data_IF_138376753208
#
_entry.id   IF_138376753208
#
_cell.length_a   1.000
_cell.length_b   1.000
_cell.length_c   1.000
_cell.angle_alpha   90.00
_cell.angle_beta   90.00
_cell.angle_gamma   90.00
#
_symmetry.space_group_name_H-M   'P 1'
#
loop_
_entity.id
_entity.type
_entity.pdbx_description
1 polymer ?
2 non-polymer ?
3 non-polymer ?
4 water ?
#
# COMPACT_ATOMS: atom_id res chain seq x y z
N UNK A 1 -16.41 18.16 -17.41
CA UNK A 1 -14.93 18.09 -17.35
C UNK A 1 -14.52 17.78 -15.90
N UNK A 2 -13.62 16.83 -15.74
CA UNK A 2 -13.20 16.44 -14.40
C UNK A 2 -11.73 16.72 -14.09
N UNK A 3 -11.45 17.01 -12.83
CA UNK A 3 -10.11 17.25 -12.36
C UNK A 3 -9.57 15.89 -11.89
N UNK A 4 -8.46 15.45 -12.47
CA UNK A 4 -7.87 14.18 -12.11
C UNK A 4 -6.45 14.42 -11.66
N UNK A 5 -5.92 13.51 -10.84
CA UNK A 5 -4.56 13.60 -10.32
C UNK A 5 -3.83 12.35 -10.76
N UNK A 6 -2.65 12.56 -11.33
CA UNK A 6 -1.82 11.47 -11.85
C UNK A 6 -0.47 11.45 -11.12
N UNK A 7 -0.10 10.26 -10.64
CA UNK A 7 1.17 10.08 -9.94
C UNK A 7 2.19 9.56 -10.96
N UNK A 8 3.40 10.10 -10.94
CA UNK A 8 4.47 9.68 -11.84
C UNK A 8 5.70 9.28 -11.05
N UNK A 9 6.37 8.21 -11.47
CA UNK A 9 7.57 7.78 -10.78
C UNK A 9 8.53 7.09 -11.73
N UNK A 10 9.83 7.16 -11.46
CA UNK A 10 10.83 6.51 -12.32
C UNK A 10 12.14 6.41 -11.60
N UNK A 11 12.89 5.34 -11.81
CA UNK A 11 14.22 5.24 -11.21
C UNK A 11 15.22 4.60 -12.20
N UNK A 12 14.89 4.63 -13.49
CA UNK A 12 15.74 4.00 -14.49
C UNK A 12 15.83 4.81 -15.79
N UNK A 13 17.01 4.82 -16.38
CA UNK A 13 17.26 5.53 -17.64
C UNK A 13 16.89 7.01 -17.62
N UNK A 14 17.55 7.75 -16.75
CA UNK A 14 17.37 9.19 -16.57
C UNK A 14 15.93 9.55 -16.16
N UNK A 15 15.58 9.27 -14.89
CA UNK A 15 14.27 9.51 -14.29
C UNK A 15 13.67 10.89 -14.55
N UNK A 16 14.46 11.95 -14.36
CA UNK A 16 13.96 13.31 -14.60
C UNK A 16 13.50 13.49 -16.06
N UNK A 17 14.26 12.94 -17.02
CA UNK A 17 13.89 13.01 -18.42
C UNK A 17 12.63 12.18 -18.71
N UNK A 18 12.52 11.01 -18.10
CA UNK A 18 11.34 10.17 -18.26
C UNK A 18 10.07 10.94 -17.81
N UNK A 19 10.15 11.62 -16.68
CA UNK A 19 9.02 12.40 -16.15
C UNK A 19 8.70 13.57 -17.06
N UNK A 20 9.71 14.29 -17.54
CA UNK A 20 9.45 15.42 -18.46
C UNK A 20 8.80 14.91 -19.75
N UNK A 21 9.28 13.79 -20.27
CA UNK A 21 8.67 13.25 -21.49
C UNK A 21 7.23 12.83 -21.24
N UNK A 22 6.97 12.21 -20.08
CA UNK A 22 5.60 11.76 -19.78
C UNK A 22 4.62 12.94 -19.59
N UNK A 23 5.11 14.00 -18.95
CA UNK A 23 4.30 15.20 -18.71
C UNK A 23 3.96 15.90 -20.03
N UNK A 24 4.93 15.95 -20.95
CA UNK A 24 4.71 16.52 -22.27
C UNK A 24 3.63 15.70 -22.97
N UNK A 25 3.78 14.37 -22.97
CA UNK A 25 2.78 13.52 -23.62
C UNK A 25 1.38 13.71 -23.00
N UNK A 26 1.27 13.75 -21.67
CA UNK A 26 -0.01 13.95 -20.98
C UNK A 26 -0.61 15.32 -21.39
N UNK A 27 0.24 16.35 -21.46
CA UNK A 27 -0.24 17.67 -21.84
C UNK A 27 -0.82 17.72 -23.27
N UNK A 28 -0.39 16.80 -24.14
CA UNK A 28 -0.82 16.73 -25.54
C UNK A 28 -2.05 15.83 -25.81
N UNK A 29 -2.59 15.20 -24.77
CA UNK A 29 -3.76 14.34 -24.92
C UNK A 29 -5.00 15.14 -25.36
N UNK A 30 -5.78 14.57 -26.26
CA UNK A 30 -7.00 15.22 -26.71
C UNK A 30 -7.91 15.38 -25.51
N UNK A 31 -8.67 16.47 -25.50
CA UNK A 31 -9.66 16.75 -24.46
C UNK A 31 -9.10 16.71 -23.06
N UNK A 32 -7.85 17.12 -22.92
CA UNK A 32 -7.17 17.11 -21.63
C UNK A 32 -6.27 18.33 -21.58
N UNK A 33 -6.21 18.95 -20.40
CA UNK A 33 -5.39 20.13 -20.18
C UNK A 33 -4.57 19.87 -18.91
N UNK A 34 -3.26 19.98 -19.02
CA UNK A 34 -2.36 19.80 -17.87
C UNK A 34 -2.40 21.11 -17.12
N UNK A 35 -2.96 21.10 -15.92
CA UNK A 35 -3.06 22.33 -15.14
C UNK A 35 -1.80 22.75 -14.41
N UNK A 36 -1.22 21.82 -13.66
CA UNK A 36 -0.02 22.13 -12.90
C UNK A 36 0.62 20.80 -12.54
N UNK A 37 1.90 20.84 -12.17
CA UNK A 37 2.68 19.69 -11.78
C UNK A 37 3.47 20.10 -10.54
N UNK A 38 3.55 19.19 -9.58
CA UNK A 38 4.28 19.45 -8.35
C UNK A 38 5.79 19.49 -8.71
N UNK A 39 6.61 19.76 -7.69
CA UNK A 39 8.07 19.73 -7.83
C UNK A 39 8.42 18.25 -8.00
N UNK A 40 9.65 17.96 -8.43
CA UNK A 40 10.13 16.59 -8.61
C UNK A 40 10.86 16.25 -7.29
N UNK A 41 10.56 15.08 -6.72
CA UNK A 41 11.14 14.69 -5.44
C UNK A 41 11.93 13.42 -5.62
N UNK A 42 13.17 13.40 -5.13
CA UNK A 42 14.04 12.21 -5.18
C UNK A 42 13.75 11.50 -3.86
N UNK A 43 13.27 10.26 -3.94
CA UNK A 43 12.88 9.54 -2.75
C UNK A 43 13.52 8.16 -2.64
N UNK A 44 13.67 7.68 -1.42
CA UNK A 44 14.23 6.37 -1.13
C UNK A 44 13.28 5.35 -1.69
N UNK A 45 13.79 4.28 -2.31
CA UNK A 45 12.91 3.25 -2.87
C UNK A 45 12.01 2.55 -1.85
N UNK A 46 10.77 2.30 -2.24
CA UNK A 46 9.85 1.53 -1.42
C UNK A 46 10.00 0.14 -2.08
N UNK A 47 10.64 -0.80 -1.38
CA UNK A 47 10.86 -2.12 -1.94
C UNK A 47 12.30 -2.50 -1.70
N UNK A 48 12.87 -3.42 -2.51
CA UNK A 48 14.28 -3.84 -2.36
C UNK A 48 15.11 -2.55 -2.34
N UNK A 49 16.13 -2.50 -1.48
CA UNK A 49 16.95 -1.28 -1.38
C UNK A 49 18.10 -1.17 -2.35
N UNK A 50 18.39 -2.28 -3.04
CA UNK A 50 19.47 -2.31 -4.03
C UNK A 50 19.02 -1.81 -5.42
N UNK A 51 18.34 -0.65 -5.44
CA UNK A 51 17.87 -0.06 -6.70
C UNK A 51 18.07 1.43 -6.56
N UNK A 52 18.12 2.17 -7.67
CA UNK A 52 18.31 3.61 -7.50
C UNK A 52 17.12 4.32 -6.86
N UNK A 53 17.38 5.48 -6.28
CA UNK A 53 16.34 6.30 -5.68
C UNK A 53 15.40 6.71 -6.82
N UNK A 54 14.14 6.94 -6.50
CA UNK A 54 13.16 7.33 -7.50
C UNK A 54 12.99 8.81 -7.60
N UNK A 55 12.46 9.26 -8.74
CA UNK A 55 12.12 10.69 -8.93
C UNK A 55 10.57 10.60 -9.09
N UNK A 56 9.87 11.34 -8.24
CA UNK A 56 8.41 11.34 -8.19
C UNK A 56 7.76 12.70 -8.33
N UNK A 57 6.53 12.70 -8.84
CA UNK A 57 5.77 13.93 -9.01
C UNK A 57 4.31 13.54 -9.14
N UNK A 58 3.46 14.56 -9.08
CA UNK A 58 2.00 14.39 -9.20
C UNK A 58 1.57 15.55 -10.12
N UNK A 59 0.77 15.21 -11.12
CA UNK A 59 0.26 16.20 -12.07
C UNK A 59 -1.26 16.35 -11.93
N UNK A 60 -1.75 17.56 -12.14
CA UNK A 60 -3.18 17.84 -12.06
C UNK A 60 -3.66 18.11 -13.46
N UNK A 61 -4.72 17.41 -13.89
CA UNK A 61 -5.27 17.62 -15.22
C UNK A 61 -6.79 17.85 -15.16
N UNK A 62 -7.34 18.44 -16.24
CA UNK A 62 -8.77 18.69 -16.41
C UNK A 62 -9.01 17.93 -17.70
N UNK A 63 -9.85 16.91 -17.64
CA UNK A 63 -10.10 16.10 -18.81
C UNK A 63 -11.57 15.75 -19.01
N UNK A 64 -11.87 15.40 -20.26
CA UNK A 64 -13.21 14.98 -20.62
C UNK A 64 -13.14 13.51 -21.00
N UNK A 65 -11.95 12.91 -20.88
CA UNK A 65 -11.78 11.49 -21.16
C UNK A 65 -12.42 10.71 -19.99
N UNK A 66 -13.07 9.59 -20.32
CA UNK A 66 -13.70 8.73 -19.30
C UNK A 66 -12.53 8.07 -18.54
N UNK A 67 -12.82 7.46 -17.38
CA UNK A 67 -11.72 6.82 -16.63
C UNK A 67 -10.94 5.76 -17.43
N UNK A 68 -11.65 4.89 -18.13
CA UNK A 68 -10.97 3.85 -18.90
C UNK A 68 -10.23 4.37 -20.13
N UNK A 69 -10.70 5.48 -20.72
CA UNK A 69 -10.01 6.04 -21.87
C UNK A 69 -8.75 6.77 -21.40
N UNK A 70 -8.83 7.41 -20.24
CA UNK A 70 -7.67 8.07 -19.66
C UNK A 70 -6.62 6.97 -19.36
N UNK A 71 -7.06 5.83 -18.80
CA UNK A 71 -6.14 4.72 -18.51
C UNK A 71 -5.49 4.22 -19.82
N UNK A 72 -6.31 4.02 -20.86
CA UNK A 72 -5.80 3.58 -22.16
C UNK A 72 -4.69 4.50 -22.64
N UNK A 73 -4.93 5.80 -22.56
CA UNK A 73 -3.98 6.82 -22.97
C UNK A 73 -2.72 6.82 -22.14
N UNK A 74 -2.84 6.65 -20.83
CA UNK A 74 -1.63 6.62 -19.99
C UNK A 74 -0.79 5.38 -20.32
N UNK A 75 -1.46 4.26 -20.58
CA UNK A 75 -0.76 3.02 -20.90
C UNK A 75 -0.08 3.16 -22.28
N UNK A 76 -0.73 3.88 -23.19
CA UNK A 76 -0.18 4.13 -24.52
C UNK A 76 1.09 4.96 -24.39
N UNK A 77 1.05 5.97 -23.51
CA UNK A 77 2.21 6.82 -23.29
C UNK A 77 3.35 5.98 -22.70
N UNK A 78 3.06 5.11 -21.73
CA UNK A 78 4.11 4.25 -21.15
C UNK A 78 4.71 3.33 -22.24
N UNK A 79 3.86 2.79 -23.10
CA UNK A 79 4.29 1.90 -24.17
C UNK A 79 5.17 2.61 -25.22
N UNK A 80 4.73 3.77 -25.66
CA UNK A 80 5.46 4.54 -26.66
C UNK A 80 6.74 5.16 -26.08
N UNK A 81 6.82 5.22 -24.75
CA UNK A 81 8.00 5.75 -24.09
C UNK A 81 8.93 4.57 -23.74
N UNK A 82 8.58 3.39 -24.24
CA UNK A 82 9.38 2.19 -23.99
C UNK A 82 9.51 1.75 -22.54
N UNK A 83 8.42 1.75 -21.78
CA UNK A 83 8.46 1.35 -20.36
C UNK A 83 9.06 -0.04 -20.12
N UNK A 84 10.05 -0.08 -19.25
CA UNK A 84 10.74 -1.31 -18.88
C UNK A 84 10.72 -1.44 -17.33
N UNK A 85 10.42 -2.64 -16.84
CA UNK A 85 10.42 -2.93 -15.39
C UNK A 85 11.34 -4.15 -15.24
N UNK A 86 12.39 -4.03 -14.43
CA UNK A 86 13.35 -5.12 -14.24
C UNK A 86 12.99 -6.26 -13.28
N UNK A 87 12.05 -6.02 -12.37
CA UNK A 87 11.61 -7.02 -11.36
C UNK A 87 10.46 -6.42 -10.57
N UNK A 88 9.63 -7.26 -9.95
CA UNK A 88 8.53 -6.74 -9.12
C UNK A 88 9.16 -5.96 -7.96
N UNK A 89 8.55 -4.82 -7.64
CA UNK A 89 9.01 -3.90 -6.62
C UNK A 89 10.36 -3.29 -6.94
N UNK A 90 10.87 -3.55 -8.14
CA UNK A 90 12.17 -3.01 -8.51
C UNK A 90 12.15 -1.89 -9.55
N UNK A 91 13.28 -1.77 -10.25
CA UNK A 91 13.51 -0.75 -11.28
C UNK A 91 12.49 -0.66 -12.42
N UNK A 92 12.10 0.57 -12.77
CA UNK A 92 11.16 0.81 -13.88
C UNK A 92 11.50 2.18 -14.46
N UNK A 93 11.42 2.32 -15.77
CA UNK A 93 11.70 3.59 -16.42
C UNK A 93 10.57 4.61 -16.20
N UNK A 94 9.35 4.12 -15.99
CA UNK A 94 8.20 5.01 -15.79
C UNK A 94 6.92 4.29 -15.35
N UNK A 95 6.20 4.90 -14.43
CA UNK A 95 4.90 4.41 -13.97
C UNK A 95 4.00 5.65 -13.88
N UNK A 96 2.83 5.58 -14.53
CA UNK A 96 1.82 6.65 -14.51
C UNK A 96 0.62 6.01 -13.82
N UNK A 97 0.11 6.63 -12.76
CA UNK A 97 -1.03 6.06 -12.03
C UNK A 97 -2.15 7.10 -11.77
N UNK A 98 -3.40 6.74 -12.05
CA UNK A 98 -4.50 7.66 -11.78
C UNK A 98 -4.80 7.58 -10.27
N UNK A 99 -4.51 8.66 -9.56
CA UNK A 99 -4.75 8.70 -8.12
C UNK A 99 -6.21 9.04 -7.83
N UNK A 100 -6.71 10.05 -8.53
CA UNK A 100 -8.07 10.55 -8.34
C UNK A 100 -8.68 10.95 -9.66
N UNK A 101 -9.99 10.71 -9.78
CA UNK A 101 -10.75 11.05 -10.97
C UNK A 101 -11.99 11.74 -10.41
N UNK A 102 -11.88 13.06 -10.28
CA UNK A 102 -12.97 13.85 -9.72
C UNK A 102 -13.09 13.33 -8.30
N UNK A 103 -14.34 13.11 -7.89
CA UNK A 103 -14.65 12.60 -6.59
C UNK A 103 -15.17 11.21 -6.75
N UNK A 104 -14.93 10.61 -7.90
CA UNK A 104 -15.45 9.28 -8.15
C UNK A 104 -14.68 8.17 -7.51
N UNK A 105 -15.41 7.09 -7.23
CA UNK A 105 -14.85 5.89 -6.65
C UNK A 105 -15.10 4.84 -7.72
N UNK A 106 -14.01 4.33 -8.32
CA UNK A 106 -14.08 3.35 -9.38
C UNK A 106 -13.23 2.17 -8.98
N UNK A 107 -13.86 1.03 -8.80
CA UNK A 107 -13.13 -0.15 -8.40
C UNK A 107 -13.69 -1.27 -9.29
N UNK A 108 -12.98 -1.55 -10.39
CA UNK A 108 -13.37 -2.57 -11.36
C UNK A 108 -12.20 -3.42 -11.82
N UNK A 109 -12.35 -4.15 -12.92
CA UNK A 109 -11.29 -5.02 -13.45
C UNK A 109 -9.98 -4.35 -13.81
N UNK A 110 -10.06 -3.13 -14.32
CA UNK A 110 -8.90 -2.35 -14.74
C UNK A 110 -8.53 -1.17 -13.85
N UNK A 111 -9.47 -0.67 -13.06
CA UNK A 111 -9.20 0.49 -12.20
C UNK A 111 -9.46 0.30 -10.71
N UNK A 112 -8.66 1.02 -9.91
CA UNK A 112 -8.74 1.02 -8.46
C UNK A 112 -8.54 2.50 -8.12
N UNK A 113 -9.64 3.25 -8.09
CA UNK A 113 -9.61 4.69 -7.80
C UNK A 113 -10.60 5.01 -6.68
N UNK A 114 -10.12 5.45 -5.51
CA UNK A 114 -8.72 5.66 -5.11
C UNK A 114 -8.00 4.32 -4.84
N UNK A 115 -6.67 4.36 -4.78
CA UNK A 115 -5.89 3.18 -4.42
C UNK A 115 -5.28 3.66 -3.10
N UNK A 116 -5.90 3.22 -2.00
CA UNK A 116 -5.52 3.68 -0.68
C UNK A 116 -4.14 3.46 -0.18
N UNK A 117 -3.45 2.44 -0.69
CA UNK A 117 -2.05 2.21 -0.28
C UNK A 117 -1.18 3.38 -0.70
N UNK A 118 -1.59 4.08 -1.74
CA UNK A 118 -0.84 5.22 -2.24
C UNK A 118 -0.94 6.44 -1.35
N UNK A 119 -1.94 6.44 -0.49
CA UNK A 119 -2.09 7.55 0.46
C UNK A 119 -1.14 7.37 1.65
N UNK A 120 -0.51 6.19 1.73
CA UNK A 120 0.48 5.89 2.77
C UNK A 120 1.89 6.07 2.21
N UNK A 121 1.99 6.58 0.99
CA UNK A 121 3.27 6.80 0.34
C UNK A 121 3.68 8.25 0.39
N UNK A 122 4.83 8.54 1.00
CA UNK A 122 5.32 9.90 1.10
C UNK A 122 5.52 10.58 -0.25
N UNK A 123 5.96 9.81 -1.24
CA UNK A 123 6.25 10.35 -2.56
C UNK A 123 5.01 10.58 -3.43
N UNK A 124 3.84 10.31 -2.84
CA UNK A 124 2.58 10.52 -3.49
C UNK A 124 1.88 11.68 -2.76
N UNK A 125 1.76 11.56 -1.43
CA UNK A 125 1.05 12.57 -0.63
C UNK A 125 1.71 13.93 -0.49
N UNK A 126 3.04 13.96 -0.36
CA UNK A 126 3.73 15.24 -0.21
C UNK A 126 3.57 16.09 -1.49
N UNK A 127 3.81 15.50 -2.69
CA UNK A 127 3.66 16.25 -3.96
C UNK A 127 2.16 16.66 -4.18
N UNK A 128 1.23 15.77 -3.88
CA UNK A 128 -0.20 16.10 -4.03
C UNK A 128 -0.59 17.30 -3.16
N UNK A 129 -0.11 17.30 -1.92
CA UNK A 129 -0.39 18.40 -0.97
C UNK A 129 0.18 19.71 -1.48
N UNK A 130 1.31 19.64 -2.18
CA UNK A 130 1.92 20.85 -2.71
C UNK A 130 1.03 21.53 -3.77
N UNK A 131 0.28 20.76 -4.56
CA UNK A 131 -0.57 21.35 -5.59
C UNK A 131 -2.07 21.32 -5.30
N UNK A 132 -2.46 20.83 -4.13
CA UNK A 132 -3.88 20.74 -3.77
C UNK A 132 -3.90 20.78 -2.25
N UNK A 133 -3.56 21.95 -1.73
CA UNK A 133 -3.44 22.19 -0.29
C UNK A 133 -4.65 21.96 0.61
N UNK A 134 -5.86 22.04 0.08
CA UNK A 134 -7.04 21.85 0.93
C UNK A 134 -7.94 20.78 0.36
N UNK A 135 -7.35 19.86 -0.38
CA UNK A 135 -8.07 18.78 -1.01
C UNK A 135 -8.76 17.86 -0.01
N UNK A 136 -9.98 17.45 -0.33
CA UNK A 136 -10.71 16.49 0.47
C UNK A 136 -10.89 15.29 -0.47
N UNK A 137 -10.42 14.12 -0.04
CA UNK A 137 -10.50 12.88 -0.83
C UNK A 137 -11.90 12.27 -0.88
N UNK A 138 -12.16 11.31 -1.82
CA UNK A 138 -13.48 10.67 -1.96
C UNK A 138 -13.97 9.94 -0.70
N UNK A 139 -13.04 9.47 0.15
CA UNK A 139 -13.44 8.77 1.37
C UNK A 139 -13.63 9.76 2.53
N UNK A 140 -13.70 11.05 2.21
CA UNK A 140 -13.87 12.15 3.16
C UNK A 140 -12.62 12.59 3.96
N UNK A 141 -11.49 11.90 3.81
CA UNK A 141 -10.27 12.34 4.52
C UNK A 141 -9.73 13.63 3.87
N UNK A 142 -9.05 14.45 4.68
CA UNK A 142 -8.51 15.72 4.24
C UNK A 142 -7.01 15.60 4.04
N UNK A 143 -6.50 16.21 2.99
CA UNK A 143 -5.08 16.16 2.67
C UNK A 143 -4.17 16.66 3.81
N UNK A 144 -4.62 17.70 4.53
CA UNK A 144 -3.82 18.27 5.62
C UNK A 144 -3.58 17.26 6.75
N UNK A 145 -4.48 16.29 6.90
CA UNK A 145 -4.34 15.27 7.93
C UNK A 145 -3.40 14.20 7.44
N UNK A 146 -3.65 13.73 6.22
CA UNK A 146 -2.83 12.71 5.58
C UNK A 146 -1.34 13.10 5.49
N UNK A 147 -1.03 14.36 5.24
CA UNK A 147 0.37 14.77 5.11
C UNK A 147 1.16 14.82 6.43
N UNK A 148 0.45 14.85 7.56
CA UNK A 148 1.04 14.90 8.91
C UNK A 148 2.09 13.80 9.10
N UNK A 149 1.74 12.60 8.67
CA UNK A 149 2.60 11.43 8.77
C UNK A 149 3.97 11.60 8.07
N UNK A 150 4.02 12.50 7.09
CA UNK A 150 5.23 12.72 6.31
C UNK A 150 5.93 14.05 6.57
N UNK A 151 5.63 14.66 7.72
CA UNK A 151 6.22 15.96 8.07
C UNK A 151 7.73 15.91 8.20
N UNK A 152 8.28 14.76 8.54
CA UNK A 152 9.72 14.63 8.68
C UNK A 152 10.38 13.81 7.57
N UNK A 153 9.75 13.81 6.39
CA UNK A 153 10.28 13.07 5.25
C UNK A 153 11.66 13.58 4.84
N UNK A 154 12.49 12.69 4.31
CA UNK A 154 13.82 13.09 3.89
C UNK A 154 13.99 13.18 2.36
N UNK A 155 12.88 13.35 1.63
CA UNK A 155 12.94 13.46 0.17
C UNK A 155 13.63 14.75 -0.23
N UNK A 156 14.32 14.71 -1.36
CA UNK A 156 15.02 15.90 -1.85
C UNK A 156 14.18 16.56 -2.93
N UNK A 157 13.85 17.84 -2.74
CA UNK A 157 13.08 18.55 -3.76
C UNK A 157 14.08 19.05 -4.82
N UNK A 158 14.06 18.43 -6.00
CA UNK A 158 14.99 18.75 -7.08
C UNK A 158 14.75 20.10 -7.74
N UNK A 159 15.63 20.45 -8.66
CA UNK A 159 15.48 21.70 -9.41
C UNK A 159 16.31 21.76 -10.70
N UNK A 160 15.74 21.48 -11.88
CA UNK A 160 14.37 21.13 -12.28
C UNK A 160 14.21 19.62 -12.56
N UNK B 1 12.29 -25.71 10.49
CA UNK B 1 11.00 -24.95 10.42
C UNK B 1 11.38 -23.54 10.02
N UNK B 2 10.39 -22.80 9.56
CA UNK B 2 10.54 -21.42 9.13
C UNK B 2 9.67 -20.57 10.06
N UNK B 3 10.17 -19.41 10.43
CA UNK B 3 9.42 -18.46 11.26
C UNK B 3 8.64 -17.53 10.29
N UNK B 4 7.32 -17.53 10.38
CA UNK B 4 6.48 -16.70 9.53
C UNK B 4 5.63 -15.78 10.42
N UNK B 5 5.26 -14.63 9.87
CA UNK B 5 4.43 -13.64 10.55
C UNK B 5 3.16 -13.49 9.74
N UNK B 6 2.03 -13.49 10.44
CA UNK B 6 0.72 -13.40 9.82
C UNK B 6 -0.01 -12.19 10.36
N UNK B 7 -0.54 -11.35 9.46
CA UNK B 7 -1.30 -10.15 9.84
C UNK B 7 -2.75 -10.58 9.92
N UNK B 8 -3.48 -10.05 10.91
CA UNK B 8 -4.90 -10.38 11.11
C UNK B 8 -5.70 -9.11 11.24
N UNK B 9 -6.84 -9.06 10.56
CA UNK B 9 -7.67 -7.88 10.61
C UNK B 9 -9.14 -8.25 10.49
N UNK B 10 -9.99 -7.47 11.12
CA UNK B 10 -11.44 -7.69 11.10
C UNK B 10 -12.20 -6.44 11.54
N UNK B 11 -13.34 -6.14 10.90
CA UNK B 11 -14.15 -5.01 11.32
C UNK B 11 -15.67 -5.30 11.29
N UNK B 12 -16.02 -6.59 11.28
CA UNK B 12 -17.42 -7.02 11.25
C UNK B 12 -17.69 -8.22 12.14
N UNK B 13 -18.94 -8.35 12.54
CA UNK B 13 -19.44 -9.48 13.32
C UNK B 13 -18.60 -9.85 14.56
N UNK B 14 -18.29 -8.83 15.35
CA UNK B 14 -17.50 -8.92 16.59
C UNK B 14 -16.05 -9.25 16.23
N UNK B 15 -15.29 -8.25 15.77
CA UNK B 15 -13.88 -8.35 15.37
C UNK B 15 -12.97 -9.06 16.36
N UNK B 16 -13.09 -8.75 17.65
CA UNK B 16 -12.26 -9.38 18.67
C UNK B 16 -12.42 -10.92 18.66
N UNK B 17 -13.66 -11.40 18.53
CA UNK B 17 -13.92 -12.82 18.50
C UNK B 17 -13.45 -13.45 17.16
N UNK B 18 -13.59 -12.71 16.06
CA UNK B 18 -13.12 -13.21 14.76
C UNK B 18 -11.60 -13.47 14.84
N UNK B 19 -10.88 -12.58 15.48
CA UNK B 19 -9.44 -12.73 15.65
C UNK B 19 -9.07 -13.92 16.58
N UNK B 20 -9.80 -14.08 17.68
CA UNK B 20 -9.57 -15.20 18.62
C UNK B 20 -9.85 -16.54 17.93
N UNK B 21 -10.94 -16.60 17.18
CA UNK B 21 -11.27 -17.81 16.45
C UNK B 21 -10.20 -18.12 15.39
N UNK B 22 -9.70 -17.08 14.71
CA UNK B 22 -8.67 -17.26 13.67
C UNK B 22 -7.36 -17.77 14.27
N UNK B 23 -6.93 -17.14 15.36
CA UNK B 23 -5.71 -17.50 16.07
C UNK B 23 -5.79 -18.95 16.57
N UNK B 24 -6.99 -19.34 16.99
CA UNK B 24 -7.16 -20.70 17.44
C UNK B 24 -7.01 -21.64 16.26
N UNK B 25 -7.60 -21.30 15.13
CA UNK B 25 -7.52 -22.15 13.96
C UNK B 25 -6.07 -22.29 13.47
N UNK B 26 -5.33 -21.19 13.52
CA UNK B 26 -3.92 -21.15 13.10
C UNK B 26 -3.06 -22.04 14.00
N UNK B 27 -3.30 -21.94 15.31
CA UNK B 27 -2.55 -22.72 16.29
C UNK B 27 -2.74 -24.23 16.10
N UNK B 28 -3.86 -24.62 15.50
CA UNK B 28 -4.21 -26.01 15.27
C UNK B 28 -3.76 -26.60 13.93
N UNK B 29 -3.12 -25.80 13.09
CA UNK B 29 -2.64 -26.29 11.80
C UNK B 29 -1.55 -27.36 11.93
N UNK B 30 -1.53 -28.31 11.00
CA UNK B 30 -0.50 -29.34 10.99
C UNK B 30 0.84 -28.69 10.70
N UNK B 31 1.89 -29.26 11.30
CA UNK B 31 3.26 -28.80 11.10
C UNK B 31 3.47 -27.34 11.35
N UNK B 32 2.65 -26.82 12.26
CA UNK B 32 2.69 -25.40 12.60
C UNK B 32 2.52 -25.21 14.11
N UNK B 33 3.23 -24.21 14.63
CA UNK B 33 3.19 -23.87 16.03
C UNK B 33 3.00 -22.36 16.18
N UNK B 34 1.97 -21.95 16.91
CA UNK B 34 1.75 -20.51 17.16
C UNK B 34 2.64 -20.12 18.35
N UNK B 35 3.68 -19.34 18.09
CA UNK B 35 4.64 -18.88 19.10
C UNK B 35 4.12 -17.76 20.03
N UNK B 36 3.65 -16.65 19.44
CA UNK B 36 3.13 -15.51 20.20
C UNK B 36 2.20 -14.72 19.29
N UNK B 37 1.44 -13.82 19.90
CA UNK B 37 0.55 -12.95 19.15
C UNK B 37 0.74 -11.59 19.79
N UNK B 38 0.59 -10.55 18.99
CA UNK B 38 0.72 -9.19 19.52
C UNK B 38 -0.60 -8.86 20.26
N UNK B 39 -0.67 -7.66 20.83
CA UNK B 39 -1.92 -7.22 21.45
C UNK B 39 -2.85 -6.94 20.24
N UNK B 40 -4.12 -6.67 20.53
CA UNK B 40 -5.09 -6.34 19.49
C UNK B 40 -5.15 -4.82 19.51
N UNK B 41 -5.18 -4.22 18.33
CA UNK B 41 -5.24 -2.79 18.17
C UNK B 41 -6.48 -2.37 17.41
N UNK B 42 -7.14 -1.34 17.91
CA UNK B 42 -8.33 -0.81 17.24
C UNK B 42 -7.79 0.37 16.41
N UNK B 43 -8.02 0.32 15.10
CA UNK B 43 -7.49 1.33 14.19
C UNK B 43 -8.54 1.87 13.21
N UNK B 44 -8.32 3.07 12.69
CA UNK B 44 -9.21 3.71 11.68
C UNK B 44 -9.08 2.91 10.40
N UNK B 45 -10.18 2.77 9.65
CA UNK B 45 -10.14 2.03 8.40
C UNK B 45 -9.23 2.66 7.34
N UNK B 46 -8.53 1.82 6.60
CA UNK B 46 -7.71 2.25 5.48
C UNK B 46 -8.66 1.95 4.33
N UNK B 47 -9.22 3.00 3.76
CA UNK B 47 -10.17 2.86 2.67
C UNK B 47 -11.39 3.73 2.97
N UNK B 48 -12.57 3.34 2.48
CA UNK B 48 -13.80 4.12 2.72
C UNK B 48 -13.97 4.31 4.24
N UNK B 49 -14.42 5.50 4.64
CA UNK B 49 -14.59 5.77 6.06
C UNK B 49 -15.96 5.38 6.63
N UNK B 50 -16.89 4.98 5.77
CA UNK B 50 -18.23 4.55 6.20
C UNK B 50 -18.26 3.02 6.49
N UNK B 51 -17.29 2.57 7.29
CA UNK B 51 -17.18 1.17 7.71
C UNK B 51 -16.64 1.21 9.14
N UNK B 52 -16.90 0.17 9.93
CA UNK B 52 -16.40 0.18 11.31
C UNK B 52 -14.87 0.18 11.44
N UNK B 53 -14.38 0.61 12.59
CA UNK B 53 -12.96 0.60 12.89
C UNK B 53 -12.53 -0.87 12.93
N UNK B 54 -11.29 -1.13 12.53
CA UNK B 54 -10.75 -2.50 12.51
C UNK B 54 -10.04 -2.90 13.82
N UNK B 55 -9.97 -4.20 14.07
CA UNK B 55 -9.22 -4.73 15.21
C UNK B 55 -8.11 -5.52 14.48
N UNK B 56 -6.86 -5.16 14.76
CA UNK B 56 -5.69 -5.76 14.12
C UNK B 56 -4.71 -6.42 15.07
N UNK B 57 -3.96 -7.38 14.53
CA UNK B 57 -2.95 -8.11 15.31
C UNK B 57 -1.96 -8.77 14.35
N UNK B 58 -0.85 -9.26 14.90
CA UNK B 58 0.15 -9.98 14.12
C UNK B 58 0.54 -11.18 14.95
N UNK B 59 0.62 -12.33 14.30
CA UNK B 59 1.01 -13.58 14.96
C UNK B 59 2.33 -14.13 14.39
N UNK B 60 3.11 -14.75 15.27
CA UNK B 60 4.39 -15.33 14.92
C UNK B 60 4.19 -16.84 15.02
N UNK B 61 4.46 -17.54 13.94
CA UNK B 61 4.33 -19.00 13.89
C UNK B 61 5.66 -19.60 13.41
N UNK B 62 5.81 -20.89 13.65
CA UNK B 62 6.95 -21.67 13.20
C UNK B 62 6.25 -22.77 12.42
N UNK B 63 6.62 -22.94 11.17
CA UNK B 63 5.95 -23.94 10.34
C UNK B 63 6.88 -24.68 9.38
N UNK B 64 6.42 -25.82 8.91
CA UNK B 64 7.14 -26.62 7.93
C UNK B 64 6.30 -26.69 6.66
N UNK B 65 5.19 -25.94 6.64
CA UNK B 65 4.33 -25.88 5.46
C UNK B 65 5.03 -24.97 4.45
N UNK B 66 4.96 -25.32 3.18
CA UNK B 66 5.56 -24.47 2.14
C UNK B 66 4.74 -23.18 2.10
N UNK B 67 5.25 -22.13 1.42
CA UNK B 67 4.53 -20.86 1.33
C UNK B 67 3.12 -21.03 0.76
N UNK B 68 2.98 -21.81 -0.31
CA UNK B 68 1.69 -22.02 -0.93
C UNK B 68 0.75 -22.93 -0.13
N UNK B 69 1.32 -23.88 0.61
CA UNK B 69 0.51 -24.77 1.45
C UNK B 69 0.04 -23.98 2.66
N UNK B 70 0.85 -23.03 3.15
CA UNK B 70 0.43 -22.19 4.27
C UNK B 70 -0.71 -21.29 3.78
N UNK B 71 -0.55 -20.70 2.60
CA UNK B 71 -1.59 -19.87 2.01
C UNK B 71 -2.91 -20.64 1.91
N UNK B 72 -2.86 -21.86 1.39
CA UNK B 72 -4.06 -22.70 1.26
C UNK B 72 -4.76 -22.90 2.61
N UNK B 73 -3.96 -23.13 3.65
CA UNK B 73 -4.50 -23.34 4.99
C UNK B 73 -5.12 -22.07 5.56
N UNK B 74 -4.50 -20.94 5.30
CA UNK B 74 -5.02 -19.67 5.81
C UNK B 74 -6.32 -19.36 5.09
N UNK B 75 -6.38 -19.63 3.79
CA UNK B 75 -7.60 -19.39 3.01
C UNK B 75 -8.70 -20.37 3.43
N UNK B 76 -8.32 -21.59 3.77
CA UNK B 76 -9.29 -22.57 4.24
C UNK B 76 -9.88 -22.10 5.59
N UNK B 77 -9.05 -21.51 6.44
CA UNK B 77 -9.51 -21.00 7.74
C UNK B 77 -10.50 -19.86 7.50
N UNK B 78 -10.15 -18.95 6.59
CA UNK B 78 -11.02 -17.83 6.24
C UNK B 78 -12.35 -18.36 5.73
N UNK B 79 -12.31 -19.34 4.84
CA UNK B 79 -13.54 -19.92 4.32
C UNK B 79 -14.37 -20.61 5.41
N UNK B 80 -13.72 -21.45 6.21
CA UNK B 80 -14.42 -22.16 7.27
C UNK B 80 -14.96 -21.29 8.39
N UNK B 81 -14.50 -20.05 8.45
CA UNK B 81 -14.95 -19.10 9.46
C UNK B 81 -15.94 -18.16 8.79
N UNK B 82 -16.44 -18.57 7.61
CA UNK B 82 -17.40 -17.80 6.84
C UNK B 82 -16.99 -16.40 6.42
N UNK B 83 -15.78 -16.23 5.91
CA UNK B 83 -15.29 -14.91 5.48
C UNK B 83 -16.23 -14.23 4.50
N UNK B 84 -16.52 -12.97 4.81
CA UNK B 84 -17.41 -12.15 4.02
C UNK B 84 -16.71 -10.81 3.90
N UNK B 85 -16.72 -10.25 2.69
CA UNK B 85 -16.13 -8.95 2.41
C UNK B 85 -17.13 -8.27 1.48
N UNK B 86 -17.60 -7.09 1.86
CA UNK B 86 -18.61 -6.38 1.08
C UNK B 86 -18.16 -5.82 -0.26
N UNK B 87 -17.05 -5.09 -0.26
CA UNK B 87 -16.58 -4.41 -1.46
C UNK B 87 -15.08 -4.24 -1.31
N UNK B 88 -14.42 -3.81 -2.39
CA UNK B 88 -12.99 -3.58 -2.36
C UNK B 88 -12.71 -2.47 -1.37
N UNK B 89 -11.71 -2.69 -0.54
CA UNK B 89 -11.29 -1.76 0.50
C UNK B 89 -12.31 -1.62 1.61
N UNK B 90 -13.39 -2.42 1.54
CA UNK B 90 -14.46 -2.32 2.53
C UNK B 90 -14.43 -3.33 3.67
N UNK B 91 -15.52 -3.35 4.43
CA UNK B 91 -15.67 -4.23 5.58
C UNK B 91 -15.57 -5.71 5.30
N UNK B 92 -15.00 -6.43 6.25
CA UNK B 92 -14.76 -7.87 6.13
C UNK B 92 -14.73 -8.49 7.53
N UNK B 93 -15.16 -9.75 7.63
CA UNK B 93 -15.16 -10.45 8.91
C UNK B 93 -13.77 -10.92 9.32
N UNK B 94 -12.90 -11.18 8.33
CA UNK B 94 -11.56 -11.66 8.61
C UNK B 94 -10.60 -11.62 7.40
N UNK B 95 -9.37 -11.19 7.63
CA UNK B 95 -8.35 -11.20 6.57
C UNK B 95 -7.07 -11.71 7.23
N UNK B 96 -6.48 -12.77 6.68
CA UNK B 96 -5.23 -13.36 7.17
C UNK B 96 -4.22 -13.20 6.03
N UNK B 97 -3.13 -12.48 6.28
CA UNK B 97 -2.11 -12.27 5.25
C UNK B 97 -0.71 -12.67 5.73
N UNK B 98 0.00 -13.43 4.90
CA UNK B 98 1.38 -13.83 5.22
C UNK B 98 2.25 -12.63 4.94
N UNK B 99 2.79 -12.01 5.99
CA UNK B 99 3.66 -10.86 5.85
C UNK B 99 5.09 -11.24 5.47
N UNK B 100 5.61 -12.25 6.17
CA UNK B 100 6.99 -12.70 5.99
C UNK B 100 6.99 -14.20 6.15
N UNK B 101 7.87 -14.86 5.38
CA UNK B 101 8.03 -16.30 5.41
C UNK B 101 9.55 -16.46 5.47
N UNK B 102 10.07 -16.53 6.70
CA UNK B 102 11.51 -16.62 6.88
C UNK B 102 12.07 -15.33 6.32
N UNK B 103 13.21 -15.41 5.64
CA UNK B 103 13.82 -14.24 5.04
C UNK B 103 13.63 -14.35 3.54
N UNK B 104 12.67 -15.16 3.14
CA UNK B 104 12.40 -15.38 1.73
C UNK B 104 11.62 -14.27 1.01
N UNK B 105 11.86 -14.17 -0.29
CA UNK B 105 11.19 -13.18 -1.12
C UNK B 105 10.47 -14.02 -2.15
N UNK B 106 9.14 -14.03 -2.05
CA UNK B 106 8.31 -14.83 -2.93
C UNK B 106 7.34 -13.91 -3.64
N UNK B 107 7.43 -13.85 -4.96
CA UNK B 107 6.59 -12.94 -5.72
C UNK B 107 6.05 -13.66 -6.96
N UNK B 108 4.88 -14.27 -6.83
CA UNK B 108 4.27 -14.99 -7.94
C UNK B 108 2.81 -14.66 -8.09
N UNK B 109 2.04 -15.50 -8.77
CA UNK B 109 0.63 -15.21 -8.99
C UNK B 109 -0.25 -15.25 -7.74
N UNK B 110 0.17 -16.00 -6.73
CA UNK B 110 -0.62 -16.12 -5.52
C UNK B 110 -0.01 -15.47 -4.30
N UNK B 111 1.28 -15.17 -4.35
CA UNK B 111 1.95 -14.59 -3.20
C UNK B 111 2.78 -13.35 -3.51
N UNK B 112 2.86 -12.49 -2.50
CA UNK B 112 3.61 -11.24 -2.56
C UNK B 112 4.25 -11.11 -1.18
N UNK B 113 5.43 -11.69 -1.00
CA UNK B 113 6.12 -11.66 0.28
C UNK B 113 7.56 -11.18 0.11
N UNK B 114 7.92 -10.04 0.70
CA UNK B 114 7.04 -9.18 1.52
C UNK B 114 6.12 -8.37 0.60
N UNK B 115 5.11 -7.72 1.17
CA UNK B 115 4.25 -6.84 0.38
C UNK B 115 4.60 -5.50 0.99
N UNK B 116 5.39 -4.72 0.27
CA UNK B 116 5.87 -3.43 0.74
C UNK B 116 4.84 -2.40 1.16
N UNK B 117 3.61 -2.50 0.68
CA UNK B 117 2.62 -1.50 1.10
C UNK B 117 2.23 -1.74 2.56
N UNK B 118 2.35 -3.00 2.99
CA UNK B 118 2.05 -3.35 4.37
C UNK B 118 3.03 -2.69 5.34
N UNK B 119 4.23 -2.40 4.88
CA UNK B 119 5.24 -1.74 5.74
C UNK B 119 4.85 -0.29 6.00
N UNK B 120 3.88 0.19 5.24
CA UNK B 120 3.37 1.56 5.39
C UNK B 120 2.09 1.63 6.22
N UNK B 121 1.60 0.49 6.71
CA UNK B 121 0.38 0.42 7.52
C UNK B 121 0.68 0.38 9.01
N UNK B 122 0.24 1.39 9.73
CA UNK B 122 0.45 1.47 11.17
C UNK B 122 -0.08 0.24 11.88
N UNK B 123 -1.15 -0.34 11.36
CA UNK B 123 -1.77 -1.51 11.97
C UNK B 123 -1.07 -2.84 11.73
N UNK B 124 0.02 -2.82 10.98
CA UNK B 124 0.76 -4.05 10.82
C UNK B 124 2.13 -3.89 11.45
N UNK B 125 2.77 -2.74 11.24
CA UNK B 125 4.12 -2.52 11.77
C UNK B 125 4.16 -2.33 13.28
N UNK B 126 3.20 -1.61 13.86
CA UNK B 126 3.19 -1.42 15.31
C UNK B 126 3.05 -2.79 16.00
N UNK B 127 2.02 -3.60 15.64
CA UNK B 127 1.98 -4.90 16.32
C UNK B 127 3.15 -5.83 15.95
N UNK B 128 3.70 -5.70 14.74
CA UNK B 128 4.84 -6.56 14.33
C UNK B 128 6.02 -6.20 15.23
N UNK B 129 6.23 -4.90 15.40
CA UNK B 129 7.32 -4.40 16.23
C UNK B 129 7.17 -4.86 17.69
N UNK B 130 5.93 -4.96 18.17
CA UNK B 130 5.66 -5.40 19.54
C UNK B 130 6.23 -6.78 19.81
N UNK B 131 6.10 -7.68 18.83
CA UNK B 131 6.58 -9.04 19.00
C UNK B 131 7.94 -9.40 18.35
N UNK B 132 8.56 -8.45 17.67
CA UNK B 132 9.84 -8.71 17.01
C UNK B 132 10.54 -7.38 16.87
N UNK B 133 10.99 -6.84 17.99
CA UNK B 133 11.65 -5.54 17.98
C UNK B 133 13.03 -5.55 17.31
N UNK B 134 13.64 -6.72 17.20
CA UNK B 134 14.96 -6.86 16.58
C UNK B 134 14.86 -7.29 15.12
N UNK B 135 13.65 -7.36 14.58
CA UNK B 135 13.45 -7.83 13.20
C UNK B 135 14.23 -7.08 12.11
N UNK B 136 14.86 -7.85 11.23
CA UNK B 136 15.59 -7.30 10.09
C UNK B 136 14.83 -7.89 8.91
N UNK B 137 14.21 -7.02 8.13
CA UNK B 137 13.40 -7.38 6.96
C UNK B 137 14.21 -8.00 5.81
N UNK B 138 13.54 -8.73 4.88
CA UNK B 138 14.26 -9.35 3.76
C UNK B 138 15.09 -8.37 2.89
N UNK B 139 14.68 -7.12 2.81
CA UNK B 139 15.43 -6.14 2.04
C UNK B 139 16.51 -5.45 2.90
N UNK B 140 16.76 -6.02 4.07
CA UNK B 140 17.73 -5.51 5.04
C UNK B 140 17.32 -4.29 5.87
N UNK B 141 16.13 -3.77 5.67
CA UNK B 141 15.71 -2.66 6.51
C UNK B 141 15.48 -3.23 7.91
N UNK B 142 15.61 -2.39 8.92
CA UNK B 142 15.44 -2.81 10.32
C UNK B 142 14.10 -2.29 10.82
N UNK B 143 13.33 -3.14 11.49
CA UNK B 143 12.03 -2.71 11.99
C UNK B 143 12.07 -1.50 12.92
N UNK B 144 13.17 -1.35 13.69
CA UNK B 144 13.32 -0.22 14.61
C UNK B 144 13.24 1.12 13.88
N UNK B 145 13.61 1.10 12.60
CA UNK B 145 13.56 2.30 11.79
C UNK B 145 12.18 2.47 11.18
N UNK B 146 11.65 1.41 10.57
CA UNK B 146 10.33 1.45 9.93
C UNK B 146 9.20 1.92 10.86
N UNK B 147 9.26 1.52 12.13
CA UNK B 147 8.24 1.88 13.11
C UNK B 147 8.21 3.34 13.57
N UNK B 148 9.33 4.06 13.40
CA UNK B 148 9.45 5.48 13.80
C UNK B 148 8.33 6.34 13.22
N UNK B 149 8.00 6.06 11.97
CA UNK B 149 6.95 6.76 11.23
C UNK B 149 5.56 6.67 11.91
N UNK B 150 5.38 5.68 12.79
CA UNK B 150 4.12 5.45 13.50
C UNK B 150 4.17 5.75 14.99
N UNK B 151 5.23 6.43 15.42
CA UNK B 151 5.45 6.79 16.83
C UNK B 151 4.26 7.53 17.47
N UNK B 152 3.61 8.39 16.68
CA UNK B 152 2.46 9.17 17.16
C UNK B 152 1.09 8.56 16.79
N UNK B 153 1.02 7.25 16.59
CA UNK B 153 -0.26 6.66 16.20
C UNK B 153 -1.35 6.79 17.27
N UNK B 154 -2.60 6.84 16.80
CA UNK B 154 -3.79 6.96 17.64
C UNK B 154 -4.54 5.63 17.81
N UNK B 155 -3.89 4.51 17.50
CA UNK B 155 -4.52 3.20 17.66
C UNK B 155 -4.70 2.89 19.14
N UNK B 156 -5.80 2.25 19.48
CA UNK B 156 -6.08 1.89 20.86
C UNK B 156 -5.66 0.46 21.10
N UNK B 157 -4.65 0.29 21.94
CA UNK B 157 -4.18 -1.05 22.29
C UNK B 157 -5.21 -1.54 23.30
N UNK B 158 -5.80 -2.70 23.04
CA UNK B 158 -6.82 -3.27 23.90
C UNK B 158 -6.29 -4.26 24.94
N UNK B 159 -7.03 -4.45 26.02
CA UNK B 159 -6.66 -5.44 27.06
C UNK B 159 -7.30 -6.74 26.50
N UNK B 160 -6.91 -7.94 27.01
CA UNK B 160 -5.96 -8.31 28.06
C UNK B 160 -4.55 -7.80 27.81
#
# INVERSE_FOLDING_TARGET
>A
MITAYIALGSNLNTPVEQLHAALKAISQLSNTHLVTTSSFYKSKPLGPQDQPDYVNAVAKIETELSPLKLLDELQRIENEQGRVRLRRWGERTLDLDILLYGNEIIQNERLTIPHYDMHNREFVIVPLFEIASDLVLPNSQIITELVKQFADHKMIKLNP
>B
MITAYIALGSNLNTPVEQLHAALKAISQLSNTHLVTTSSFYKSKPLGPQDQPDYVNAVAKIETELSPLKLLDELQRIENEQGRVRLRRWGERTLDLDILLYGNEIIQNERLTIPHYDMHNREFVIVPLFEIASDLVLPNSQIITELVKQFADHKMIKLNP
#
